data_IF_559256381366
#
_entry.id   IF_559256381366
#
_cell.length_a   1.000
_cell.length_b   1.000
_cell.length_c   1.000
_cell.angle_alpha   90.00
_cell.angle_beta   90.00
_cell.angle_gamma   90.00
#
_symmetry.space_group_name_H-M   'P 1'
#
loop_
_entity.id
_entity.type
_entity.pdbx_description
1 polymer ?
#
# COMPACT_ATOMS: atom_id res chain seq x y z
N UNK A 1 -7.48 -7.27 8.31
CA UNK A 1 -7.79 -5.74 8.00
C UNK A 1 -8.27 -5.40 6.70
N UNK A 2 -9.07 -4.01 7.10
CA UNK A 2 -10.02 -3.98 5.81
C UNK A 2 -9.25 -3.85 4.34
N UNK A 3 -9.97 -3.81 3.46
CA UNK A 3 -9.09 -4.02 1.65
C UNK A 3 -8.92 -2.37 2.25
N UNK A 4 -9.91 -1.67 2.56
CA UNK A 4 -9.89 0.16 2.70
C UNK A 4 -8.48 0.40 3.14
N UNK A 5 -8.30 -0.33 4.34
CA UNK A 5 -7.25 0.63 5.32
C UNK A 5 -5.83 0.10 4.75
N UNK A 6 -5.89 -1.07 3.68
CA UNK A 6 -4.81 -1.04 3.00
C UNK A 6 -4.37 -0.27 2.08
N UNK A 7 -5.43 -0.23 1.75
CA UNK A 7 -5.38 0.75 0.14
C UNK A 7 -4.87 1.82 0.58
N UNK A 8 -5.38 2.70 1.76
CA UNK A 8 -5.14 3.97 1.89
C UNK A 8 -3.84 3.84 2.85
N UNK A 9 -3.34 2.75 3.57
CA UNK A 9 -2.24 2.97 4.06
C UNK A 9 -0.99 2.79 2.61
N UNK A 10 -1.14 2.11 1.79
CA UNK A 10 -0.77 1.49 1.24
C UNK A 10 -0.07 2.89 0.01
N UNK A 11 -1.30 3.54 -0.34
CA UNK A 11 -1.51 4.63 -1.07
C UNK A 11 -0.54 6.07 -0.12
N UNK A 12 -0.98 6.35 1.00
CA UNK A 12 0.05 7.21 1.79
C UNK A 12 1.69 6.74 1.95
N UNK A 13 1.72 5.60 2.32
CA UNK A 13 3.39 4.97 2.05
C UNK A 13 3.61 5.25 1.06
N UNK A 14 3.45 5.10 -0.12
CA UNK A 14 3.73 4.99 -1.82
C UNK A 14 3.89 6.97 -1.58
N UNK A 15 3.24 7.66 -1.37
CA UNK A 15 3.34 9.20 -1.56
C UNK A 15 4.21 9.67 -0.68
N UNK A 16 4.54 8.91 0.45
CA UNK A 16 5.20 9.29 1.50
C UNK A 16 7.05 9.20 0.86
N UNK A 17 7.34 7.95 0.29
CA UNK A 17 8.59 7.53 -0.38
C UNK A 17 8.91 8.14 -1.22
N UNK A 18 7.51 8.80 -2.05
CA UNK A 18 7.67 9.25 -3.55
C UNK A 18 8.52 10.92 -3.19
N UNK A 19 7.96 11.40 -2.25
CA UNK A 19 7.60 12.74 -1.50
C UNK A 19 9.41 12.96 -0.84
N UNK A 20 9.80 11.61 -0.08
CA UNK A 20 11.17 11.52 0.39
C UNK A 20 12.65 11.77 -0.54
N UNK A 21 11.86 10.71 -1.93
CA UNK A 21 12.71 10.56 -2.89
C UNK A 21 12.83 12.21 -3.84
N UNK A 22 11.75 12.69 -3.65
CA UNK A 22 11.46 14.31 -4.05
C UNK A 22 12.85 15.32 -3.89
N UNK A 23 12.60 15.47 -1.92
CA UNK A 23 13.30 16.28 -1.43
C UNK A 23 15.09 15.75 -1.60
N UNK A 24 15.43 14.79 -1.97
CA UNK A 24 16.54 14.17 -2.09
C UNK A 24 17.21 14.61 -3.53
N UNK A 25 17.04 14.53 -4.54
CA UNK A 25 17.39 14.39 -5.94
C UNK A 25 17.33 16.26 -6.29
N UNK A 26 16.77 17.56 -5.52
CA UNK A 26 16.76 18.74 -5.94
C UNK A 26 15.78 18.37 -7.79
N UNK A 27 14.55 17.72 -7.74
CA UNK A 27 13.85 17.83 -8.98
C UNK A 27 13.13 19.01 -8.98
N UNK A 28 12.40 19.74 -9.89
CA UNK A 28 11.53 20.65 -10.17
C UNK A 28 10.11 20.15 -9.86
N UNK A 29 9.62 21.36 -8.56
CA UNK A 29 8.27 20.63 -7.87
C UNK A 29 7.17 19.85 -9.10
N UNK A 30 6.89 20.25 -10.44
CA UNK A 30 6.17 19.11 -11.58
C UNK A 30 6.34 17.78 -11.23
N UNK A 31 7.93 17.73 -11.20
CA UNK A 31 8.27 16.17 -11.87
C UNK A 31 8.31 15.29 -10.24
N UNK A 32 8.35 15.96 -9.15
CA UNK A 32 8.07 15.68 -7.91
C UNK A 32 6.15 15.00 -7.43
N UNK A 33 5.63 16.10 -7.88
CA UNK A 33 4.35 16.14 -7.76
C UNK A 33 3.93 14.51 -8.56
N UNK A 34 4.20 13.97 -10.08
CA UNK A 34 4.53 13.42 -11.33
C UNK A 34 4.64 12.17 -10.10
N UNK A 35 6.01 12.38 -9.91
CA UNK A 35 6.27 11.08 -8.84
C UNK A 35 5.05 10.47 -8.05
N UNK A 36 4.83 11.32 -7.21
CA UNK A 36 3.97 11.29 -5.99
C UNK A 36 2.73 10.56 -6.26
N UNK A 37 2.23 10.92 -7.27
CA UNK A 37 0.85 10.16 -8.12
C UNK A 37 1.27 8.65 -8.36
N UNK A 38 2.37 8.69 -9.45
CA UNK A 38 2.49 7.53 -9.58
C UNK A 38 2.98 6.25 -9.00
N UNK A 39 3.90 6.95 -7.63
CA UNK A 39 4.28 6.20 -6.20
C UNK A 39 2.98 5.71 -5.58
N UNK A 40 2.31 6.57 -5.19
CA UNK A 40 1.00 6.70 -4.60
C UNK A 40 0.08 5.74 -5.39
N UNK A 41 -0.31 5.85 -6.78
CA UNK A 41 -1.08 4.72 -7.48
C UNK A 41 -0.33 3.49 -6.90
N UNK A 42 1.16 3.30 -7.57
CA UNK A 42 1.29 2.01 -7.33
C UNK A 42 1.41 1.19 -5.70
N UNK A 43 1.38 2.05 -5.01
CA UNK A 43 1.35 1.83 -3.29
C UNK A 43 0.45 1.42 -2.82
N UNK A 44 -0.74 2.30 -3.65
CA UNK A 44 -2.14 1.71 -3.40
C UNK A 44 -2.68 0.26 -4.33
N UNK A 45 -1.72 0.29 -5.15
CA UNK A 45 -2.32 -0.86 -6.19
C UNK A 45 -1.69 -2.51 -5.27
N UNK A 46 0.00 -1.92 -4.92
CA UNK A 46 0.28 -3.18 -3.94
C UNK A 46 -0.53 -3.26 -2.55
N UNK A 47 -0.93 -2.07 -1.54
CA UNK A 47 -1.60 -2.53 -0.70
C UNK A 47 -3.21 -2.98 -0.80
N UNK A 48 -3.55 -2.78 -2.01
CA UNK A 48 -5.07 -3.74 -2.66
C UNK A 48 -4.18 -5.18 -2.69
N UNK A 49 -3.49 -5.20 -3.45
CA UNK A 49 -3.06 -6.91 -3.74
C UNK A 49 -2.96 -7.62 -2.30
N UNK A 50 -1.50 -6.96 -1.37
CA UNK A 50 -1.72 -7.31 -0.40
C UNK A 50 -3.29 -7.80 0.49
N UNK A 51 -3.80 -7.01 0.89
CA UNK A 51 -5.49 -7.50 1.22
C UNK A 51 -6.31 -8.41 0.65
N UNK A 52 -6.14 -8.48 -0.88
CA UNK A 52 -6.84 -9.24 -1.31
C UNK A 52 -6.19 -11.01 -0.92
N UNK A 53 -4.73 -10.65 -1.24
CA UNK A 53 -4.07 -11.96 -0.48
C UNK A 53 -3.99 -12.73 0.80
N UNK A 54 -4.15 -11.27 1.61
CA UNK A 54 -4.63 -11.79 3.04
C UNK A 54 -6.13 -12.08 3.18
N UNK A 55 -6.81 -11.99 2.32
CA UNK A 55 -8.52 -12.71 2.21
C UNK A 55 -8.07 -14.30 1.90
N UNK A 56 -7.09 -14.27 0.68
CA UNK A 56 -7.16 -16.05 0.21
C UNK A 56 -6.02 -17.05 1.58
N UNK A 57 -5.11 -16.63 2.16
CA UNK A 57 -4.49 -17.10 3.16
C UNK A 57 -5.45 -17.25 3.93
N UNK A 58 -5.65 -18.83 4.66
CA UNK A 58 -6.72 -19.22 5.32
C UNK A 58 -6.00 -18.70 7.06
N UNK A 59 -6.54 -17.93 7.37
CA UNK A 59 -6.36 -17.05 8.80
C UNK A 59 -7.26 -18.42 9.74
N UNK A 60 -5.96 -18.10 10.73
CA UNK A 60 -5.91 -19.17 11.70
C UNK A 60 -7.41 -19.67 12.79
N UNK A 61 -8.22 -18.50 12.29
CA UNK A 61 -9.60 -19.02 12.73
C UNK A 61 -10.52 -20.09 12.10
N UNK A 62 -9.80 -20.46 10.53
CA UNK A 62 -10.50 -22.21 10.68
C UNK A 62 -10.08 -23.79 11.50
N UNK A 63 -8.33 -22.81 12.21
CA UNK A 63 -8.01 -24.39 12.87
C UNK A 63 -8.05 -24.35 14.52
N UNK A 64 -9.49 -23.37 14.30
CA UNK A 64 -10.29 -23.80 16.08
C UNK A 64 -11.58 -24.23 16.12
N UNK A 65 -11.79 -24.52 14.95
CA UNK A 65 -13.67 -24.92 14.81
C UNK A 65 -13.17 -26.67 14.36
N UNK A 66 -12.11 -27.28 13.69
CA UNK A 66 -11.70 -28.85 13.59
C UNK A 66 -11.50 -29.18 14.92
N UNK A 67 -11.27 -28.73 15.69
CA UNK A 67 -11.02 -29.58 17.38
C UNK A 67 -12.07 -29.26 17.98
N UNK A 68 -13.25 -29.23 18.21
CA UNK A 68 -14.64 -29.50 19.23
C UNK A 68 -15.47 -30.59 18.44
#
# INVERSE_FOLDING_TARGET
MSIKQALISGGIFGATIAFAVGMFQNFTFADIIFRMFILGLAGAWIGWMLAWLNGMLPTSKDRKEHHS
#
